data_IF_618925127207
#
_entry.id   IF_618925127207
#
_cell.length_a   1.000
_cell.length_b   1.000
_cell.length_c   1.000
_cell.angle_alpha   90.00
_cell.angle_beta   90.00
_cell.angle_gamma   90.00
#
_symmetry.space_group_name_H-M   'P 1'
#
loop_
_entity.id
_entity.type
_entity.pdbx_description
1 polymer ?
#
# COMPACT_ATOMS: atom_id res chain seq x y z
N UNK A 1 6.34 13.88 -0.80
CA UNK A 1 5.37 14.95 0.50
C UNK A 1 5.12 16.41 0.10
N UNK A 2 3.97 16.54 -0.34
CA UNK A 2 3.48 18.10 -0.46
C UNK A 2 2.42 17.83 0.17
N UNK A 3 1.58 17.85 1.10
CA UNK A 3 0.55 18.59 1.87
C UNK A 3 0.90 19.97 2.21
N UNK A 4 0.87 20.70 0.88
CA UNK A 4 0.89 22.29 0.60
C UNK A 4 -0.17 22.55 0.85
N UNK A 5 -0.56 23.35 1.67
CA UNK A 5 -1.70 24.28 1.60
C UNK A 5 -2.81 24.76 0.37
N UNK A 6 -3.51 24.09 0.21
CA UNK A 6 -3.80 24.60 -1.28
C UNK A 6 -3.99 23.72 -2.26
N UNK A 7 -3.11 22.51 -2.25
CA UNK A 7 -2.82 21.56 -3.44
C UNK A 7 -3.43 20.46 -2.16
N UNK A 8 -4.27 20.24 -3.81
CA UNK A 8 -5.10 18.86 -3.47
C UNK A 8 -4.34 17.73 -3.50
N UNK A 9 -4.73 17.01 -2.06
CA UNK A 9 -4.25 15.57 -2.06
C UNK A 9 -4.67 14.48 -2.76
N UNK A 10 -3.79 13.97 -3.71
CA UNK A 10 -4.75 12.88 -5.10
C UNK A 10 -4.43 11.51 -4.43
N UNK A 11 -3.33 10.78 -3.58
CA UNK A 11 -3.28 9.90 -2.92
C UNK A 11 -2.32 9.69 -1.57
N UNK A 12 -2.53 8.82 -1.05
CA UNK A 12 -2.42 8.28 0.46
C UNK A 12 -1.62 6.87 0.63
N UNK A 13 -0.90 6.69 1.24
CA UNK A 13 -0.49 5.48 2.05
C UNK A 13 -0.17 5.22 3.56
N UNK A 14 -1.09 4.77 4.16
CA UNK A 14 -0.47 4.66 5.53
C UNK A 14 -0.33 3.14 6.03
N UNK A 15 1.09 3.09 6.68
CA UNK A 15 1.35 1.70 6.69
C UNK A 15 1.33 1.57 8.50
N UNK A 16 1.79 0.79 9.46
CA UNK A 16 2.47 0.70 10.58
C UNK A 16 3.36 -0.61 10.45
N UNK A 17 4.10 -0.45 11.45
CA UNK A 17 5.67 -1.18 11.02
C UNK A 17 6.27 -1.09 12.55
N UNK A 18 7.25 -1.88 12.19
CA UNK A 18 8.33 -2.30 13.74
C UNK A 18 9.76 -1.90 13.17
N UNK A 19 9.69 -1.25 11.83
CA UNK A 19 11.19 -1.36 11.37
C UNK A 19 11.85 -2.69 11.39
N UNK A 20 11.64 -3.66 11.69
CA UNK A 20 12.42 -4.80 11.96
C UNK A 20 12.06 -6.35 10.43
N UNK A 21 10.79 -6.77 11.15
CA UNK A 21 10.39 -7.54 10.16
C UNK A 21 9.42 -7.12 8.93
N UNK A 22 7.91 -6.61 9.33
CA UNK A 22 6.86 -6.02 8.20
C UNK A 22 6.36 -4.78 8.54
N UNK A 23 5.86 -3.78 7.51
CA UNK A 23 5.27 -2.77 7.60
C UNK A 23 4.26 -3.52 7.00
N UNK A 24 2.80 -3.44 7.59
CA UNK A 24 1.38 -3.49 7.06
C UNK A 24 0.70 -2.11 6.73
N UNK A 25 0.71 -2.17 5.41
CA UNK A 25 0.05 -0.91 4.63
C UNK A 25 -1.65 -1.45 4.74
N UNK A 26 -1.98 -0.58 6.25
CA UNK A 26 -3.54 -0.56 6.21
C UNK A 26 -4.28 0.44 4.90
N UNK A 27 -3.91 1.50 4.38
CA UNK A 27 -4.61 1.99 3.57
C UNK A 27 -3.66 2.16 2.12
N UNK A 28 -4.22 2.42 1.28
CA UNK A 28 -3.83 2.81 -0.10
C UNK A 28 -4.65 3.11 -1.00
N UNK A 29 -4.88 4.49 -0.91
CA UNK A 29 -5.59 5.16 -1.63
C UNK A 29 -5.54 5.97 -2.68
N UNK A 30 -6.05 6.16 -4.16
CA UNK A 30 -5.60 7.26 -5.25
C UNK A 30 -6.60 7.84 -5.51
N UNK A 31 -7.08 8.94 -5.72
CA UNK A 31 -8.09 9.66 -6.34
C UNK A 31 -8.57 8.81 -7.45
N UNK A 32 -9.94 8.75 -8.15
CA UNK A 32 -10.67 8.04 -9.24
C UNK A 32 -10.21 8.94 -10.70
N UNK A 33 -9.77 9.86 -10.59
CA UNK A 33 -9.41 10.88 -11.89
C UNK A 33 -8.17 11.05 -11.52
N UNK A 34 -7.04 10.58 -11.20
CA UNK A 34 -5.68 10.13 -10.83
C UNK A 34 -4.89 8.79 -10.92
N UNK A 35 -6.30 7.74 -11.11
CA UNK A 35 -5.71 6.19 -11.40
C UNK A 35 -5.60 5.92 -12.57
N UNK A 36 -4.33 4.49 -12.40
CA UNK A 36 -4.13 4.40 -13.61
C UNK A 36 -3.01 5.28 -13.82
N UNK A 37 -1.94 6.26 -13.60
CA UNK A 37 -0.80 7.18 -13.83
C UNK A 37 0.31 6.37 -12.92
N UNK A 38 0.10 5.42 -12.43
CA UNK A 38 1.50 4.46 -11.57
C UNK A 38 1.22 5.58 -10.25
N UNK A 39 0.16 6.18 -9.46
CA UNK A 39 0.94 6.73 -8.14
C UNK A 39 -0.01 6.12 -7.35
N UNK A 40 -0.14 5.24 -7.22
CA UNK A 40 -0.56 4.30 -6.53
C UNK A 40 0.95 3.09 -6.43
N UNK A 41 1.71 2.60 -7.57
CA UNK A 41 2.85 1.83 -7.57
C UNK A 41 3.52 3.03 -7.08
N UNK A 42 4.13 4.32 -7.31
CA UNK A 42 4.87 5.37 -6.54
C UNK A 42 4.89 5.37 -5.09
N UNK A 43 3.48 5.23 -4.57
CA UNK A 43 3.00 5.61 -2.83
C UNK A 43 3.94 3.98 -2.29
N UNK A 44 3.85 3.18 -3.04
CA UNK A 44 4.57 1.61 -2.46
C UNK A 44 5.90 1.85 -2.76
N UNK A 45 6.42 2.53 -3.95
CA UNK A 45 8.09 2.00 -3.66
C UNK A 45 8.52 3.52 -2.45
N UNK A 46 7.54 4.31 -2.75
CA UNK A 46 8.56 5.14 -1.94
C UNK A 46 8.65 4.83 -0.10
N UNK A 47 7.59 4.08 0.28
CA UNK A 47 7.18 3.03 1.29
C UNK A 47 8.39 2.21 1.17
N UNK A 48 8.59 1.17 0.40
CA UNK A 48 10.07 0.52 0.37
C UNK A 48 11.15 0.84 0.63
N UNK A 49 11.32 2.32 -0.16
CA UNK A 49 12.72 2.70 -0.48
C UNK A 49 12.69 3.32 1.12
N UNK A 50 11.94 4.14 2.00
CA UNK A 50 12.28 4.10 2.88
C UNK A 50 12.21 3.03 4.38
N UNK A 51 11.61 2.46 4.29
CA UNK A 51 11.83 0.65 4.95
C UNK A 51 12.98 0.14 4.50
N UNK A 52 13.60 0.39 3.48
CA UNK A 52 14.53 -0.57 3.32
C UNK A 52 14.30 -2.13 2.67
N UNK A 53 15.16 -3.20 2.30
CA UNK A 53 15.18 -3.98 1.93
C UNK A 53 15.05 -5.68 3.12
N UNK A 54 15.26 -4.96 4.11
CA UNK A 54 14.84 -5.90 5.08
C UNK A 54 14.03 -6.07 6.07
N UNK A 55 12.66 -5.16 5.69
CA UNK A 55 11.64 -4.97 6.22
C UNK A 55 10.41 -5.43 5.18
N UNK A 56 9.52 -6.56 5.58
CA UNK A 56 8.63 -7.24 4.19
C UNK A 56 7.51 -5.82 4.04
N UNK A 57 6.55 -5.75 3.36
CA UNK A 57 5.79 -5.20 2.83
C UNK A 57 4.40 -5.96 2.84
N UNK A 58 3.01 -5.70 3.45
CA UNK A 58 1.95 -6.80 3.33
C UNK A 58 0.95 -5.86 3.68
N UNK A 59 -0.19 -6.22 3.00
CA UNK A 59 -1.50 -5.58 2.78
C UNK A 59 -2.61 -6.44 2.75
N UNK A 60 -3.92 -6.50 2.97
CA UNK A 60 -5.01 -7.28 2.25
C UNK A 60 -5.77 -6.30 1.34
N UNK A 61 -6.03 -7.02 -0.09
CA UNK A 61 -6.52 -6.61 -0.87
C UNK A 61 -7.83 -6.89 -1.23
N UNK A 62 -8.94 -5.98 -1.76
CA UNK A 62 -9.89 -6.00 -2.01
C UNK A 62 -9.73 -6.45 -3.49
N UNK A 63 -11.16 -7.29 -3.87
CA UNK A 63 -11.07 -8.30 -5.43
C UNK A 63 -10.19 -7.36 -6.60
N UNK A 64 -10.81 -6.00 -6.60
CA UNK A 64 -10.86 -6.17 -7.73
C UNK A 64 -9.18 -5.00 -8.07
N UNK A 65 -8.75 -4.94 -6.68
CA UNK A 65 -7.14 -4.09 -6.62
C UNK A 65 -6.38 -5.72 -6.90
N UNK A 66 -6.88 -6.65 -6.80
CA UNK A 66 -5.65 -8.11 -6.79
C UNK A 66 -4.40 -7.79 -7.66
N UNK A 67 -5.08 -7.75 -9.29
CA UNK A 67 -4.50 -7.34 -10.54
C UNK A 67 -3.25 -6.19 -10.60
N UNK A 68 -3.61 -5.23 -9.79
CA UNK A 68 -2.77 -4.47 -9.71
C UNK A 68 -1.63 -4.93 -8.66
N UNK A 69 -1.47 -5.02 -7.66
CA UNK A 69 -0.54 -6.04 -6.85
C UNK A 69 -0.17 -7.00 -7.20
N UNK A 70 -0.19 -7.94 -8.31
CA UNK A 70 0.52 -8.81 -8.81
C UNK A 70 1.24 -8.14 -10.10
N UNK A 71 0.85 -6.90 -10.56
CA UNK A 71 1.16 -6.27 -11.49
C UNK A 71 2.16 -5.62 -11.53
N UNK A 72 2.42 -5.05 -10.04
CA UNK A 72 3.84 -4.12 -9.42
C UNK A 72 4.77 -5.92 -8.90
N UNK A 73 4.23 -6.85 -8.77
CA UNK A 73 5.56 -7.76 -8.26
C UNK A 73 5.27 -8.14 -6.79
N UNK A 74 3.86 -7.94 -6.31
CA UNK A 74 4.06 -8.34 -5.18
C UNK A 74 3.10 -9.42 -4.93
N UNK A 75 3.76 -10.47 -4.14
CA UNK A 75 3.24 -11.72 -4.22
C UNK A 75 2.30 -11.93 -3.55
N UNK A 76 1.36 -13.05 -4.10
CA UNK A 76 0.10 -13.17 -3.12
C UNK A 76 0.23 -14.39 -1.96
N UNK A 77 0.00 -14.13 -0.71
CA UNK A 77 0.28 -15.43 0.70
C UNK A 77 -0.71 -16.11 0.41
N UNK A 78 -0.43 -17.48 0.06
CA UNK A 78 -1.49 -18.56 0.39
C UNK A 78 -1.84 -18.95 1.70
N UNK A 79 -0.70 -19.02 2.61
CA UNK A 79 -1.04 -19.17 4.02
C UNK A 79 -1.67 -18.21 4.94
N UNK A 80 -1.95 -17.20 4.61
CA UNK A 80 -2.43 -16.15 5.53
C UNK A 80 -4.17 -16.72 5.98
N UNK A 81 -3.78 -16.27 7.32
CA UNK A 81 -4.77 -16.19 8.22
C UNK A 81 -5.52 -15.55 9.09
N UNK A 82 -7.35 -15.54 8.95
CA UNK A 82 -7.49 -14.23 9.09
C UNK A 82 -8.59 -14.47 10.54
N UNK A 83 -8.61 -13.51 11.18
CA UNK A 83 -10.38 -13.65 12.27
C UNK A 83 -10.88 -12.07 11.56
N UNK A 84 -11.72 -12.29 11.42
CA UNK A 84 -13.09 -11.25 11.09
C UNK A 84 -13.35 -10.75 12.29
N UNK A 85 -13.68 -8.98 11.88
CA UNK A 85 -13.99 -7.86 12.76
C UNK A 85 -15.81 -8.66 13.13
N UNK A 86 -15.37 -9.11 14.31
CA UNK A 86 -16.31 -8.81 15.01
C UNK A 86 -17.06 -7.52 15.25
N UNK A 87 -18.69 -7.31 14.66
CA UNK A 87 -19.17 -6.00 14.97
C UNK A 87 -19.85 -5.95 16.15
#
# INVERSE_FOLDING_TARGET
>A
RLDTPGKRLIGLARGITDFSWVCYISELAVCKSAQGLGIGKGLLDEARRQLGPSVAMSLISVPDAVGFYERIGMTRMADAFWFGRER
#
